data_IF_254453224038
#
_entry.id   IF_254453224038
#
_cell.length_a   1.000
_cell.length_b   1.000
_cell.length_c   1.000
_cell.angle_alpha   90.00
_cell.angle_beta   90.00
_cell.angle_gamma   90.00
#
_symmetry.space_group_name_H-M   'P 1'
#
loop_
_entity.id
_entity.type
_entity.pdbx_description
1 polymer ?
#
# COMPACT_ATOMS: atom_id res chain seq x y z
N UNK A 1 3.58 -13.53 -10.79
CA UNK A 1 4.16 -12.57 -9.75
C UNK A 1 4.30 -10.78 -10.54
N UNK A 2 3.64 -10.41 -9.37
CA UNK A 2 4.06 -8.67 -9.80
C UNK A 2 5.06 -7.93 -9.13
N UNK A 3 5.84 -7.53 -9.89
CA UNK A 3 7.25 -6.79 -9.28
C UNK A 3 6.70 -5.19 -8.62
N UNK A 4 6.72 -5.23 -7.67
CA UNK A 4 6.43 -3.66 -7.25
C UNK A 4 7.75 -2.94 -7.79
N UNK A 5 6.66 -2.05 -8.37
CA UNK A 5 7.71 -0.73 -8.69
C UNK A 5 8.34 0.00 -8.27
N UNK A 6 9.87 0.05 -8.17
CA UNK A 6 10.11 1.07 -7.84
C UNK A 6 9.96 2.10 -8.88
N UNK A 7 8.81 3.30 -8.60
CA UNK A 7 8.13 4.35 -9.29
C UNK A 7 9.30 5.44 -9.69
N UNK A 8 10.08 5.24 -10.81
CA UNK A 8 10.89 6.11 -11.52
C UNK A 8 9.75 7.00 -12.30
N UNK A 9 9.01 8.19 -12.10
CA UNK A 9 8.46 9.16 -12.30
C UNK A 9 8.91 9.38 -13.24
N UNK A 10 8.72 9.91 -14.88
CA UNK A 10 9.38 10.83 -15.82
C UNK A 10 9.91 12.33 -15.06
N UNK A 11 10.84 12.72 -15.15
CA UNK A 11 10.89 14.73 -14.80
C UNK A 11 10.56 15.29 -15.88
N UNK A 12 9.59 15.89 -15.79
CA UNK A 12 9.30 17.00 -16.76
C UNK A 12 10.40 17.96 -16.89
N UNK A 13 10.97 18.39 -17.91
CA UNK A 13 12.00 18.91 -18.54
C UNK A 13 10.80 20.04 -18.81
N UNK A 14 11.09 21.07 -17.60
CA UNK A 14 10.21 22.45 -17.90
C UNK A 14 11.29 23.16 -18.39
N UNK A 15 11.72 23.74 -19.43
CA UNK A 15 12.15 24.70 -20.22
C UNK A 15 11.54 26.29 -20.19
N UNK A 16 12.42 27.36 -18.82
CA UNK A 16 11.57 28.24 -18.36
C UNK A 16 12.74 29.66 -19.15
N UNK A 17 11.99 30.44 -20.00
CA UNK A 17 13.68 31.49 -20.35
C UNK A 17 13.91 32.41 -18.89
N UNK A 18 14.89 32.51 -19.35
CA UNK A 18 15.78 33.30 -17.91
C UNK A 18 15.17 34.72 -18.28
N UNK A 19 14.57 35.47 -17.64
CA UNK A 19 14.94 36.36 -16.77
C UNK A 19 15.74 37.35 -15.79
N UNK A 20 16.51 38.07 -16.08
CA UNK A 20 17.47 38.35 -14.57
C UNK A 20 16.26 39.77 -13.94
N UNK A 21 16.77 39.56 -12.36
CA UNK A 21 15.82 40.65 -11.98
C UNK A 21 16.00 40.62 -10.15
N UNK A 22 17.67 41.04 -9.85
CA UNK A 22 17.66 41.24 -8.24
C UNK A 22 16.36 41.47 -7.60
N UNK A 23 16.30 40.59 -6.73
CA UNK A 23 15.43 41.31 -4.98
C UNK A 23 15.91 40.63 -4.60
N UNK A 24 16.87 40.37 -3.41
CA UNK A 24 17.31 39.14 -2.29
C UNK A 24 16.21 39.79 -1.49
N UNK A 25 15.37 38.38 -1.08
CA UNK A 25 14.41 38.08 0.02
C UNK A 25 14.90 37.82 0.79
N UNK A 26 14.87 37.31 2.11
CA UNK A 26 15.70 36.64 3.07
C UNK A 26 14.39 35.79 3.30
N UNK A 27 13.88 34.81 3.13
CA UNK A 27 12.89 33.70 3.34
C UNK A 27 13.45 32.80 4.57
N UNK A 28 12.93 33.09 5.56
CA UNK A 28 13.39 32.62 6.71
C UNK A 28 12.93 30.59 5.60
N UNK A 29 13.94 29.83 4.83
CA UNK A 29 13.44 28.58 5.26
C UNK A 29 13.71 28.16 6.28
N UNK A 30 12.42 27.40 6.63
CA UNK A 30 11.96 26.52 7.58
C UNK A 30 13.03 25.14 7.38
N UNK A 31 13.71 24.47 7.70
CA UNK A 31 14.45 22.54 7.30
C UNK A 31 13.30 21.96 7.48
N UNK A 32 13.89 21.00 6.43
CA UNK A 32 12.60 19.98 5.82
C UNK A 32 12.70 19.42 7.31
N UNK A 33 11.22 18.80 7.09
CA UNK A 33 10.88 18.29 8.61
C UNK A 33 12.07 16.73 8.47
N UNK A 34 12.96 16.96 9.64
CA UNK A 34 13.79 15.64 9.80
C UNK A 34 13.25 14.53 10.30
N UNK A 35 13.22 13.45 9.31
CA UNK A 35 12.61 11.64 9.04
C UNK A 35 13.03 11.42 10.38
N UNK A 36 11.58 10.78 10.71
CA UNK A 36 11.26 10.45 12.73
C UNK A 36 11.38 9.17 12.02
N UNK A 37 12.31 8.33 12.80
CA UNK A 37 11.73 6.64 12.68
C UNK A 37 11.46 6.63 13.93
N UNK A 38 10.44 5.97 14.41
CA UNK A 38 10.13 5.84 15.40
C UNK A 38 10.97 4.80 16.19
N UNK A 39 11.05 4.40 17.48
CA UNK A 39 11.99 3.53 17.91
C UNK A 39 11.45 2.08 18.13
N UNK A 40 12.23 1.80 18.42
CA UNK A 40 11.96 -0.67 17.81
C UNK A 40 10.67 -0.42 18.38
N UNK A 41 10.74 -0.39 20.26
CA UNK A 41 9.33 -0.41 20.74
C UNK A 41 7.92 -0.01 20.22
N UNK A 42 7.76 0.78 19.41
CA UNK A 42 6.48 1.44 19.20
C UNK A 42 6.25 0.72 17.57
N UNK A 43 7.23 -0.01 16.78
CA UNK A 43 7.08 -0.78 15.56
C UNK A 43 6.53 -2.05 16.28
N UNK A 44 6.01 -2.58 17.29
CA UNK A 44 5.31 -3.48 17.72
C UNK A 44 3.81 -3.26 17.78
N UNK A 45 3.60 -1.93 17.64
CA UNK A 45 2.00 -1.63 17.35
C UNK A 45 1.61 -1.44 15.87
N UNK A 46 2.78 -1.68 15.08
CA UNK A 46 2.02 -1.65 13.58
C UNK A 46 1.19 -2.51 13.31
N UNK A 47 0.65 -2.79 12.45
CA UNK A 47 -0.01 -3.97 11.84
C UNK A 47 -1.07 -3.82 10.99
N UNK A 48 -1.40 -4.84 10.20
CA UNK A 48 -2.05 -4.68 9.04
C UNK A 48 -3.31 -5.75 9.26
N UNK A 49 -4.90 -5.02 9.07
CA UNK A 49 -5.55 -6.08 9.21
C UNK A 49 -5.63 -6.44 10.78
N UNK A 50 -5.47 -5.63 11.48
CA UNK A 50 -5.95 -5.83 13.19
C UNK A 50 -4.34 -7.02 13.70
N UNK A 51 -3.47 -7.49 12.79
CA UNK A 51 -2.44 -8.46 12.89
C UNK A 51 -1.28 -7.34 13.14
N UNK A 52 -0.54 -7.80 14.17
CA UNK A 52 0.72 -6.87 14.72
C UNK A 52 1.66 -7.88 14.21
N UNK A 53 2.78 -7.27 14.50
CA UNK A 53 4.18 -8.03 14.54
C UNK A 53 4.52 -8.64 15.81
N UNK A 54 5.45 -9.75 16.15
CA UNK A 54 4.98 -10.80 16.86
C UNK A 54 6.00 -9.96 17.99
N UNK A 55 5.20 -9.82 19.39
CA UNK A 55 5.19 -8.97 20.06
C UNK A 55 7.31 -9.88 20.57
N UNK A 56 8.67 -8.84 20.72
CA UNK A 56 9.53 -9.22 20.95
C UNK A 56 10.41 -10.03 19.74
N UNK A 57 10.17 -9.94 18.88
CA UNK A 57 10.47 -10.62 17.70
C UNK A 57 11.35 -9.21 17.41
N UNK A 58 12.22 -9.07 17.58
CA UNK A 58 13.53 -8.16 17.22
C UNK A 58 13.95 -8.08 15.90
N UNK A 59 13.69 -9.35 15.19
CA UNK A 59 14.04 -9.33 13.89
C UNK A 59 13.24 -8.80 12.59
N UNK A 60 11.73 -8.88 13.03
CA UNK A 60 10.20 -8.05 12.49
C UNK A 60 10.45 -6.37 12.75
N UNK A 61 10.73 -6.25 14.12
CA UNK A 61 11.00 -4.68 14.39
C UNK A 61 11.90 -4.29 13.37
N UNK A 62 13.26 -4.90 13.08
CA UNK A 62 14.01 -4.41 12.51
C UNK A 62 13.76 -4.07 10.96
N UNK A 63 13.29 -5.01 10.85
CA UNK A 63 13.38 -4.99 9.53
C UNK A 63 11.80 -4.15 8.83
N UNK A 64 10.92 -4.13 9.85
CA UNK A 64 10.01 -2.82 9.92
C UNK A 64 10.46 -1.35 9.57
N UNK A 65 11.78 -1.09 10.65
CA UNK A 65 11.97 -0.21 10.56
C UNK A 65 12.84 0.16 9.43
N UNK A 66 13.45 -1.20 9.26
CA UNK A 66 14.37 -0.50 7.69
C UNK A 66 13.33 -0.34 6.69
N UNK A 67 12.16 -0.90 6.01
CA UNK A 67 11.20 -0.75 5.01
C UNK A 67 10.71 0.59 5.30
N UNK A 68 10.25 0.77 6.50
CA UNK A 68 9.70 2.07 6.82
C UNK A 68 11.09 3.39 6.07
N UNK A 69 12.33 2.63 6.70
CA UNK A 69 13.42 3.93 6.35
C UNK A 69 13.09 3.68 4.79
N UNK A 70 12.61 2.95 3.86
CA UNK A 70 13.25 3.12 2.83
C UNK A 70 12.13 4.23 1.73
N UNK A 71 10.93 4.71 2.74
CA UNK A 71 9.97 5.90 2.48
C UNK A 71 10.67 6.88 2.36
N UNK A 72 11.18 7.94 1.43
CA UNK A 72 11.16 8.59 1.97
C UNK A 72 10.62 10.24 1.05
N UNK A 73 10.68 12.13 1.22
CA UNK A 73 10.29 13.02 0.27
C UNK A 73 10.66 12.68 -1.09
N UNK A 74 11.39 12.35 -1.88
CA UNK A 74 11.58 11.99 -2.87
C UNK A 74 11.28 10.81 -3.55
N UNK A 75 10.55 9.85 -2.98
CA UNK A 75 9.96 8.59 -3.37
C UNK A 75 8.21 8.60 -3.21
N UNK A 76 8.15 9.46 -2.34
CA UNK A 76 6.74 9.72 -2.18
C UNK A 76 6.17 11.18 -1.87
N UNK A 77 5.74 11.89 -2.69
CA UNK A 77 4.95 12.78 -2.76
C UNK A 77 3.67 12.79 -1.98
N UNK A 78 4.11 12.87 -1.20
CA UNK A 78 2.45 12.65 0.45
C UNK A 78 1.51 13.73 -0.07
N UNK A 79 1.62 14.63 -0.74
CA UNK A 79 0.35 15.24 -1.38
C UNK A 79 -0.13 14.77 -2.60
N UNK A 80 0.46 14.06 -3.22
CA UNK A 80 -0.44 13.39 -4.71
C UNK A 80 -0.85 12.12 -3.90
N UNK A 81 -0.49 11.94 -2.79
CA UNK A 81 -0.50 10.26 -2.31
C UNK A 81 -2.16 10.28 -1.68
N UNK A 82 -2.33 11.24 -0.62
CA UNK A 82 -3.22 11.76 -0.04
C UNK A 82 -4.30 12.58 -1.36
N UNK A 83 -3.85 12.94 -2.19
CA UNK A 83 -5.09 13.20 -3.06
C UNK A 83 -5.97 12.39 -3.90
N UNK A 84 -5.26 11.46 -3.99
CA UNK A 84 -4.97 9.87 -4.58
C UNK A 84 -6.37 9.14 -4.01
N UNK A 85 -5.90 9.09 -2.63
CA UNK A 85 -6.37 8.07 -1.38
C UNK A 85 -7.60 9.02 -1.07
N UNK A 86 -7.92 10.42 -1.46
CA UNK A 86 -9.01 11.18 -1.06
C UNK A 86 -10.09 11.15 -2.21
N UNK A 87 -9.51 10.68 -3.51
CA UNK A 87 -10.26 9.96 -5.04
C UNK A 87 -10.88 8.75 -4.58
N UNK A 88 -10.12 8.27 -4.34
CA UNK A 88 -10.26 6.54 -4.43
C UNK A 88 -11.15 5.63 -3.37
N UNK A 89 -10.64 6.12 -2.31
CA UNK A 89 -10.61 5.43 -1.25
C UNK A 89 -12.31 5.07 -0.70
N UNK A 90 -12.77 6.33 -1.09
CA UNK A 90 -14.86 5.97 -1.06
C UNK A 90 -15.33 5.45 -1.65
N UNK A 91 -14.42 5.24 -2.85
CA UNK A 91 -15.25 3.76 -4.02
C UNK A 91 -14.78 2.32 -3.24
N UNK A 92 -13.12 2.45 -2.97
CA UNK A 92 -12.75 1.20 -2.50
C UNK A 92 -13.56 0.65 -1.06
N UNK A 93 -13.43 1.40 -0.14
CA UNK A 93 -13.61 0.99 1.12
C UNK A 93 -15.46 0.52 1.49
N UNK A 94 -16.55 0.66 0.41
CA UNK A 94 -17.70 0.26 0.38
C UNK A 94 -17.75 -0.89 0.04
N UNK A 95 -16.82 -1.30 -0.77
CA UNK A 95 -16.87 -2.29 -1.80
C UNK A 95 -15.66 -3.27 -0.64
N UNK A 96 -15.12 -3.35 -0.25
CA UNK A 96 -14.43 -4.15 0.69
C UNK A 96 -15.04 -4.51 2.16
N UNK A 97 -16.04 -3.58 2.64
CA UNK A 97 -16.60 -3.72 3.70
C UNK A 97 -18.09 -4.90 3.20
N UNK A 98 -18.21 -4.70 1.94
CA UNK A 98 -19.21 -5.40 1.84
C UNK A 98 -19.19 -7.04 1.63
N UNK A 99 -17.38 -7.28 1.01
CA UNK A 99 -17.26 -8.21 0.89
C UNK A 99 -16.73 -9.34 2.35
N UNK A 100 -16.92 -8.03 3.51
CA UNK A 100 -16.09 -8.43 4.90
C UNK A 100 -14.60 -8.49 4.83
N UNK A 101 -14.38 -7.86 3.79
CA UNK A 101 -12.24 -7.78 4.20
C UNK A 101 -11.71 -6.65 4.44
N UNK A 102 -10.95 -6.48 5.44
CA UNK A 102 -10.73 -5.25 6.56
C UNK A 102 -10.20 -4.12 5.15
N UNK A 103 -10.62 -3.00 5.97
CA UNK A 103 -10.07 -1.85 5.36
C UNK A 103 -8.66 -1.84 5.20
N UNK A 104 -7.84 -2.57 5.61
CA UNK A 104 -6.15 -1.67 5.60
C UNK A 104 -6.04 -2.33 3.95
N UNK A 105 -7.05 -3.40 3.34
CA UNK A 105 -6.65 -3.72 1.22
C UNK A 105 -6.87 -2.73 0.73
N UNK A 106 -7.29 -1.17 1.11
CA UNK A 106 -7.02 -0.18 0.71
C UNK A 106 -5.67 -0.01 0.22
N UNK A 107 -4.75 -0.20 0.84
CA UNK A 107 -3.59 0.02 0.73
C UNK A 107 -2.58 -0.84 -0.11
N UNK A 108 -3.21 -1.61 -0.34
CA UNK A 108 -2.63 -2.87 -1.43
C UNK A 108 -2.84 -1.79 -3.02
N UNK A 109 -3.81 -1.31 -3.48
CA UNK A 109 -3.88 -1.15 -4.40
C UNK A 109 -2.86 0.54 -4.78
N UNK A 110 -2.36 1.25 -3.25
CA UNK A 110 -1.78 2.45 -3.32
C UNK A 110 0.11 1.86 -3.19
N UNK A 111 0.12 0.56 -3.00
CA UNK A 111 1.31 -0.32 -2.90
C UNK A 111 1.78 -0.77 -4.16
N UNK A 112 0.65 -1.29 -4.64
CA UNK A 112 0.81 -1.71 -6.08
C UNK A 112 1.23 -0.94 -7.28
N UNK A 113 0.41 0.55 -7.45
CA UNK A 113 0.23 0.69 -8.63
C UNK A 113 0.31 2.77 -8.32
N UNK A 114 0.54 2.52 -6.86
CA UNK A 114 0.03 4.25 -6.23
C UNK A 114 -1.20 4.65 -7.12
N UNK A 115 -2.25 4.07 -7.06
CA UNK A 115 -3.93 3.91 -7.40
C UNK A 115 -3.40 4.69 -8.45
N UNK A 116 -3.14 3.90 -9.52
CA UNK A 116 -2.95 4.55 -11.20
C UNK A 116 -3.33 2.90 -11.84
N UNK A 117 -4.12 3.65 -13.09
CA UNK A 117 -4.70 2.11 -13.97
C UNK A 117 -3.07 1.65 -14.93
N UNK A 118 -2.13 1.78 -14.58
CA UNK A 118 -0.77 1.43 -15.49
C UNK A 118 -0.38 0.33 -15.57
N UNK A 119 0.14 -0.10 -16.54
CA UNK A 119 0.45 -1.32 -17.17
C UNK A 119 2.13 -1.74 -16.69
N UNK A 120 2.22 -2.69 -16.14
CA UNK A 120 3.72 -3.60 -15.81
C UNK A 120 4.69 -4.14 -16.74
N UNK A 121 5.45 -3.59 -16.62
CA UNK A 121 6.54 -4.14 -18.14
C UNK A 121 5.95 -6.11 -17.95
N UNK A 122 5.48 -6.67 -16.82
CA UNK A 122 5.07 -8.32 -16.66
C UNK A 122 3.81 -8.23 -17.28
N UNK A 123 2.78 -6.91 -17.44
CA UNK A 123 1.62 -7.33 -18.22
C UNK A 123 0.74 -7.40 -16.98
N UNK A 124 1.20 -7.22 -15.41
CA UNK A 124 -0.10 -6.99 -14.52
C UNK A 124 -0.39 -5.55 -15.02
N UNK A 125 -1.71 -4.78 -14.92
CA UNK A 125 -3.15 -3.70 -14.90
C UNK A 125 -3.59 -3.57 -13.84
N UNK A 126 -3.95 -2.04 -13.89
CA UNK A 126 -4.63 -1.37 -13.27
C UNK A 126 -4.47 -1.13 -11.97
N UNK A 127 -5.31 -0.72 -11.13
CA UNK A 127 -5.42 -0.21 -9.70
C UNK A 127 -4.35 -1.32 -8.86
N UNK A 128 -5.28 -2.93 -9.28
CA UNK A 128 -4.83 -3.53 -8.27
C UNK A 128 -3.48 -4.72 -8.67
N UNK A 129 -3.35 -4.25 -9.95
CA UNK A 129 -2.20 -4.78 -10.78
C UNK A 129 -2.43 -6.04 -10.75
N UNK A 130 -3.36 -6.59 -11.55
CA UNK A 130 -3.77 -8.37 -11.70
C UNK A 130 -3.50 -8.65 -12.93
N UNK A 131 -2.82 -9.64 -12.91
CA UNK A 131 -2.71 -10.85 -14.63
C UNK A 131 -3.39 -10.37 -15.03
N UNK A 132 -3.54 -10.66 -16.38
CA UNK A 132 -4.77 -11.07 -17.41
C UNK A 132 -5.18 -12.44 -17.00
N UNK A 133 -4.59 -13.40 -16.68
CA UNK A 133 -5.09 -14.73 -16.30
C UNK A 133 -6.16 -14.83 -15.25
N UNK A 134 -5.56 -14.30 -13.86
CA UNK A 134 -6.04 -13.95 -12.48
C UNK A 134 -7.07 -13.30 -13.13
N UNK A 135 -6.84 -12.03 -13.23
CA UNK A 135 -8.36 -11.04 -13.97
C UNK A 135 -9.14 -11.59 -14.23
N UNK A 136 -9.26 -12.82 -15.39
CA UNK A 136 -10.33 -13.03 -16.04
C UNK A 136 -11.08 -14.44 -15.18
N UNK A 137 -9.98 -14.87 -14.31
CA UNK A 137 -11.01 -15.72 -13.28
C UNK A 137 -11.52 -15.10 -12.25
N UNK A 138 -11.31 -14.11 -11.67
CA UNK A 138 -12.38 -13.04 -11.32
C UNK A 138 -13.44 -12.64 -11.51
N UNK A 139 -13.70 -12.96 -13.17
CA UNK A 139 -15.03 -12.21 -13.87
C UNK A 139 -14.34 -10.28 -14.68
N UNK A 140 -13.21 -10.54 -14.93
CA UNK A 140 -12.94 -9.31 -15.44
C UNK A 140 -12.90 -9.21 -17.11
N UNK A 141 -12.92 -8.98 -18.01
CA UNK A 141 -13.11 -8.52 -19.39
C UNK A 141 -11.95 -8.27 -19.77
N UNK A 142 -10.43 -9.14 -20.05
CA UNK A 142 -9.10 -8.56 -20.54
C UNK A 142 -9.32 -9.03 -21.62
N UNK A 143 -9.25 -8.28 -22.98
CA UNK A 143 -9.02 -8.65 -24.42
C UNK A 143 -8.49 -7.61 -25.08
N UNK A 144 -8.01 -7.19 -26.24
CA UNK A 144 -7.54 -6.32 -27.19
C UNK A 144 -8.64 -5.43 -27.06
N UNK A 145 -9.75 -5.31 -27.17
CA UNK A 145 -10.67 -4.14 -27.13
C UNK A 145 -10.62 -3.46 -25.72
N UNK A 146 -10.91 -4.40 -24.56
CA UNK A 146 -11.46 -4.30 -23.44
C UNK A 146 -10.33 -4.33 -22.16
N UNK A 147 -10.03 -3.87 -21.27
CA UNK A 147 -9.04 -4.19 -20.33
C UNK A 147 -9.58 -3.93 -18.66
N UNK A 148 -10.72 -4.19 -18.25
CA UNK A 148 -11.49 -3.70 -17.17
C UNK A 148 -10.90 -3.99 -15.55
N UNK A 149 -9.19 -4.72 -15.75
CA UNK A 149 -8.35 -4.11 -14.32
C UNK A 149 -8.70 -2.85 -14.24
N UNK A 150 -8.38 -1.23 -15.53
CA UNK A 150 -8.14 -0.39 -15.22
C UNK A 150 -9.76 0.25 -14.95
N UNK A 151 -10.54 -0.62 -14.71
CA UNK A 151 -12.03 0.28 -13.70
C UNK A 151 -11.79 -0.47 -12.10
N UNK A 152 -11.61 1.04 -12.09
CA UNK A 152 -11.47 0.85 -10.12
C UNK A 152 -12.70 -0.08 -9.54
N UNK A 153 -13.94 0.16 -10.26
CA UNK A 153 -15.06 -0.53 -9.14
C UNK A 153 -15.05 -1.80 -9.43
N UNK A 154 -14.65 -2.38 -10.83
CA UNK A 154 -14.80 -3.79 -11.19
C UNK A 154 -13.45 -4.45 -10.96
N UNK A 155 -12.68 -4.03 -10.77
CA UNK A 155 -11.20 -4.72 -10.35
C UNK A 155 -11.05 -4.71 -8.81
N UNK A 156 -11.77 -3.91 -8.61
CA UNK A 156 -12.03 -3.58 -6.57
C UNK A 156 -12.53 -4.97 -6.17
N UNK A 157 -14.11 -5.38 -6.86
CA UNK A 157 -14.92 -6.49 -6.84
C UNK A 157 -14.19 -7.97 -7.00
N UNK A 158 -12.94 -7.84 -8.17
CA UNK A 158 -12.05 -8.60 -8.35
C UNK A 158 -11.46 -9.47 -7.44
N UNK A 159 -10.59 -8.10 -6.99
CA UNK A 159 -9.61 -8.27 -5.86
C UNK A 159 -10.43 -8.55 -4.25
N UNK A 160 -11.57 -8.10 -4.11
CA UNK A 160 -12.23 -9.09 -2.83
C UNK A 160 -13.02 -10.34 -2.66
N UNK A 161 -12.95 -10.57 -4.09
CA UNK A 161 -13.06 -11.97 -4.37
C UNK A 161 -11.90 -13.16 -4.42
N UNK A 162 -10.92 -12.44 -5.25
CA UNK A 162 -9.90 -13.20 -4.87
C UNK A 162 -9.22 -13.43 -2.92
N UNK A 163 -9.21 -11.84 -2.98
CA UNK A 163 -8.93 -12.00 -1.27
C UNK A 163 -9.05 -12.91 -0.57
N UNK A 164 -11.15 -12.68 -0.54
CA UNK A 164 -11.59 -13.89 0.36
C UNK A 164 -11.63 -15.30 0.11
N UNK A 165 -10.94 -15.76 -1.56
CA UNK A 165 -10.58 -17.29 -1.53
C UNK A 165 -8.88 -16.93 -0.97
N UNK A 166 -8.44 -16.27 -0.79
CA UNK A 166 -7.44 -16.41 -0.37
C UNK A 166 -7.10 -16.75 1.23
N UNK A 167 -8.09 -16.28 1.74
CA UNK A 167 -8.65 -15.48 3.22
C UNK A 167 -8.61 -17.00 3.59
N UNK A 168 -9.94 -18.06 2.76
CA UNK A 168 -10.07 -19.26 3.06
C UNK A 168 -9.30 -20.34 2.80
N UNK A 169 -8.09 -19.58 2.32
CA UNK A 169 -7.04 -20.59 2.18
C UNK A 169 -5.99 -20.96 3.47
N UNK A 170 -5.81 -19.69 3.84
CA UNK A 170 -4.43 -18.67 4.86
C UNK A 170 -4.91 -18.52 6.66
N UNK A 171 -6.10 -18.41 6.74
CA UNK A 171 -6.86 -17.82 7.89
C UNK A 171 -6.04 -16.89 8.34
N UNK A 172 -5.25 -15.83 7.73
CA UNK A 172 -4.55 -15.02 8.00
C UNK A 172 -4.41 -13.94 7.19
N UNK A 173 -4.72 -12.84 7.36
CA UNK A 173 -4.67 -11.72 6.86
C UNK A 173 -3.23 -11.10 5.90
N UNK A 174 -2.40 -10.89 6.95
CA UNK A 174 -0.80 -11.04 6.74
C UNK A 174 -0.43 -12.00 5.28
N UNK A 175 -0.88 -13.05 5.73
CA UNK A 175 -0.32 -14.43 4.74
C UNK A 175 -1.05 -13.90 3.42
N UNK A 176 -2.33 -13.97 3.59
CA UNK A 176 -3.46 -13.77 2.34
C UNK A 176 -3.21 -12.32 1.13
N UNK A 177 -2.21 -11.17 2.07
CA UNK A 177 -1.39 -10.00 1.52
C UNK A 177 -0.47 -10.38 0.77
N UNK A 178 0.45 -11.39 1.48
CA UNK A 178 1.61 -11.97 1.20
C UNK A 178 1.54 -12.99 0.01
N UNK A 179 0.08 -13.72 -0.48
CA UNK A 179 -0.10 -14.66 -1.62
C UNK A 179 -0.86 -14.01 -2.55
N UNK A 180 -1.59 -12.60 -2.11
CA UNK A 180 -1.25 -11.71 -3.76
C UNK A 180 -0.61 -11.56 -4.07
N UNK A 181 0.44 -10.97 -3.32
CA UNK A 181 1.34 -10.44 -4.16
C UNK A 181 2.78 -11.53 -5.00
N UNK A 182 2.40 -12.85 -4.17
CA UNK A 182 3.31 -14.03 -5.08
C UNK A 182 2.26 -15.04 -5.58
N UNK A 183 1.48 -15.26 -5.67
CA UNK A 183 0.60 -16.23 -5.76
C UNK A 183 0.67 -17.24 -4.66
N UNK A 184 -0.63 -17.90 -4.17
CA UNK A 184 -1.24 -18.99 -3.36
C UNK A 184 -0.25 -20.07 -3.43
N UNK A 185 0.02 -20.84 -4.51
CA UNK A 185 0.34 -22.11 -4.55
C UNK A 185 1.93 -21.77 -4.23
N UNK A 186 2.66 -20.98 -4.41
CA UNK A 186 3.94 -20.46 -3.86
C UNK A 186 4.04 -20.10 -1.88
N UNK A 187 3.01 -19.33 -1.86
CA UNK A 187 3.04 -19.23 0.00
C UNK A 187 2.46 -21.09 0.34
N UNK A 188 1.42 -21.60 -0.04
CA UNK A 188 1.61 -22.88 0.42
C UNK A 188 2.96 -23.72 -0.02
N UNK A 189 3.37 -23.43 -0.95
CA UNK A 189 4.92 -24.61 -0.23
C UNK A 189 6.21 -23.80 0.08
N UNK A 190 5.69 -22.79 0.37
CA UNK A 190 6.80 -21.77 1.45
C UNK A 190 6.32 -22.27 3.00
N UNK A 191 4.94 -22.24 3.57
CA UNK A 191 4.55 -22.61 4.41
C UNK A 191 4.85 -24.17 4.72
N UNK A 192 4.54 -24.79 3.53
CA UNK A 192 4.81 -26.59 4.04
C UNK A 192 6.18 -26.72 4.47
N UNK A 193 7.24 -26.14 3.92
CA UNK A 193 8.32 -26.36 3.71
C UNK A 193 9.02 -25.47 4.97
N UNK A 194 8.79 -24.48 5.39
CA UNK A 194 8.91 -23.83 6.74
C UNK A 194 8.43 -24.05 7.97
N UNK A 195 7.12 -25.43 8.25
CA UNK A 195 5.91 -25.72 9.08
C UNK A 195 6.17 -24.25 9.68
N UNK A 196 5.67 -23.41 8.82
CA UNK A 196 5.45 -21.82 9.67
C UNK A 196 4.25 -21.44 8.74
N UNK A 197 3.35 -20.52 9.38
CA UNK A 197 1.94 -19.96 9.10
C UNK A 197 2.07 -18.17 9.20
N UNK A 198 3.25 -18.14 10.11
CA UNK A 198 3.57 -16.40 10.81
C UNK A 198 4.56 -16.05 9.84
N UNK A 199 3.43 -15.20 9.05
CA UNK A 199 4.55 -14.31 7.96
C UNK A 199 5.74 -13.00 8.52
N UNK A 200 5.54 -13.15 9.81
CA UNK A 200 6.72 -12.39 9.67
C UNK A 200 7.81 -13.48 10.56
N UNK A 201 7.56 -14.39 10.84
CA UNK A 201 8.85 -14.94 11.01
C UNK A 201 9.24 -16.01 9.82
N UNK A 202 8.73 -16.05 8.81
CA UNK A 202 8.74 -16.82 7.45
C UNK A 202 10.03 -16.16 6.87
N UNK A 203 10.74 -17.18 5.92
CA UNK A 203 11.78 -16.55 5.79
C UNK A 203 11.59 -16.66 3.86
N UNK A 204 11.33 -15.51 3.43
CA UNK A 204 10.81 -15.25 2.08
C UNK A 204 11.66 -14.45 1.36
N UNK A 205 11.73 -14.17 0.29
CA UNK A 205 12.76 -13.60 -0.68
C UNK A 205 12.53 -11.97 -0.45
N UNK A 206 13.20 -11.62 -1.10
CA UNK A 206 13.17 -9.81 -0.47
C UNK A 206 11.70 -9.08 -1.33
N UNK A 207 11.56 -9.64 -1.92
CA UNK A 207 9.96 -8.61 -2.23
C UNK A 207 9.08 -9.00 -1.56
N UNK A 208 8.99 -10.32 -1.40
CA UNK A 208 7.63 -10.97 -1.14
C UNK A 208 7.71 -10.97 0.25
N UNK A 209 8.96 -11.49 1.22
CA UNK A 209 8.90 -10.79 2.37
C UNK A 209 9.10 -9.31 3.44
N UNK A 210 9.30 -8.55 1.83
CA UNK A 210 9.43 -6.83 2.65
C UNK A 210 7.64 -6.11 2.36
N UNK A 211 6.90 -7.42 1.32
CA UNK A 211 5.07 -6.78 0.92
C UNK A 211 4.69 -6.35 2.42
N UNK A 212 4.22 -7.14 2.95
CA UNK A 212 3.11 -6.59 4.30
C UNK A 212 3.88 -5.34 5.03
N UNK A 213 5.10 -5.52 5.49
CA UNK A 213 6.02 -4.27 5.77
C UNK A 213 5.61 -3.06 5.37
N UNK A 214 5.93 -3.38 3.31
CA UNK A 214 5.27 -1.99 2.70
C UNK A 214 3.64 -1.07 3.14
N UNK A 215 2.61 -2.13 2.92
CA UNK A 215 1.53 -1.96 3.10
C UNK A 215 1.49 -1.55 4.48
N UNK A 216 2.25 -2.27 5.57
CA UNK A 216 1.63 -1.35 7.32
C UNK A 216 3.08 0.01 7.03
N UNK A 217 4.07 0.41 6.24
CA UNK A 217 4.48 1.66 6.61
C UNK A 217 3.33 2.41 5.50
N UNK A 218 2.93 2.11 4.21
CA UNK A 218 1.84 2.97 3.82
C UNK A 218 0.99 3.44 4.95
N UNK A 219 0.05 2.73 5.07
CA UNK A 219 -0.74 3.17 6.09
C UNK A 219 -0.31 3.87 7.14
N UNK A 220 0.70 3.42 7.91
CA UNK A 220 1.38 4.44 8.97
C UNK A 220 1.46 5.99 8.25
N UNK A 221 2.11 6.26 7.07
CA UNK A 221 2.64 7.29 6.53
C UNK A 221 1.36 7.81 6.12
N UNK A 222 0.24 7.25 5.65
CA UNK A 222 -0.73 8.28 4.89
C UNK A 222 -1.65 8.68 5.91
N UNK A 223 -2.10 7.76 7.53
CA UNK A 223 -2.87 7.82 8.56
C UNK A 223 -2.07 8.73 9.69
N UNK A 224 -0.96 8.85 9.52
CA UNK A 224 -0.03 10.26 10.42
C UNK A 224 1.39 10.30 8.94
N UNK A 225 0.83 11.17 8.72
CA UNK A 225 2.46 11.80 7.33
C UNK A 225 3.26 12.41 8.37
N UNK A 226 2.74 13.72 9.37
CA UNK A 226 3.28 14.24 10.24
C UNK A 226 4.57 13.71 11.39
N UNK A 227 3.91 12.56 11.87
CA UNK A 227 4.69 11.67 12.75
C UNK A 227 5.82 10.67 11.96
N UNK A 228 6.18 10.64 10.94
CA UNK A 228 6.89 10.58 9.67
C UNK A 228 7.40 11.39 9.14
N UNK A 229 7.80 11.98 9.42
CA UNK A 229 8.41 13.46 9.10
C UNK A 229 8.01 13.80 7.73
N UNK A 230 6.75 13.55 7.21
CA UNK A 230 6.33 14.32 6.00
C UNK A 230 5.36 15.25 6.14
N UNK A 231 5.46 16.22 4.98
CA UNK A 231 4.58 17.26 4.99
C UNK A 231 2.63 16.84 5.28
N UNK A 232 1.94 17.13 6.14
CA UNK A 232 0.69 17.08 6.15
C UNK A 232 0.13 17.36 5.12
N UNK A 233 -0.90 17.30 4.07
CA UNK A 233 -2.03 18.02 3.51
C UNK A 233 -2.18 18.89 4.04
N UNK A 234 -2.69 20.07 2.77
CA UNK A 234 -3.20 21.47 2.96
C UNK A 234 -4.23 21.08 3.61
N UNK A 235 -5.20 19.99 3.24
CA UNK A 235 -6.74 19.72 3.57
C UNK A 235 -6.67 18.24 3.84
N UNK A 236 -6.69 18.12 5.56
CA UNK A 236 -6.98 16.74 5.94
C UNK A 236 -8.40 16.46 5.76
N UNK A 237 -8.58 15.61 4.62
CA UNK A 237 -9.66 15.05 4.80
C UNK A 237 -9.57 14.09 6.22
N UNK A 238 -10.58 13.78 6.81
CA UNK A 238 -10.18 12.89 8.06
C UNK A 238 -10.70 11.63 7.44
N UNK A 239 -9.66 11.15 7.78
CA UNK A 239 -9.96 9.86 7.04
C UNK A 239 -10.61 8.81 8.35
N UNK A 240 -10.26 9.44 9.27
CA UNK A 240 -11.09 8.69 10.80
C UNK A 240 -11.52 9.53 11.47
N UNK A 241 -13.12 9.49 11.58
CA UNK A 241 -14.28 9.59 12.33
C UNK A 241 -14.51 8.52 12.88
N UNK A 242 -14.01 8.00 14.26
CA UNK A 242 -14.59 6.66 14.38
C UNK A 242 -15.67 6.78 14.85
N UNK A 243 -16.52 5.70 13.91
CA UNK A 243 -17.80 5.58 14.13
C UNK A 243 -18.37 5.88 15.55
N UNK A 244 -18.71 6.78 16.20
CA UNK A 244 -19.31 6.54 17.76
C UNK A 244 -20.33 6.22 18.18
N UNK A 245 -20.42 4.92 18.27
CA UNK A 245 -21.59 4.00 18.89
C UNK A 245 -22.50 5.12 19.19
N UNK A 246 -23.44 5.10 18.34
CA UNK A 246 -24.72 6.13 18.31
C UNK A 246 -25.87 4.63 19.38
N UNK A 247 -25.33 5.26 20.46
CA UNK A 247 -27.11 4.73 21.58
C UNK A 247 -28.17 4.43 20.63
N UNK A 248 -28.45 3.58 20.56
CA UNK A 248 -30.06 2.58 20.35
C UNK A 248 -30.29 2.54 21.73
N UNK A 249 -31.25 3.73 22.33
CA UNK A 249 -32.62 3.58 22.95
C UNK A 249 -33.56 2.52 22.35
#
# INVERSE_FOLDING_TARGET
MAKVFAYNMPQATENLPKKEGKKTRITKTTPPPQKVIPPLSQMAKLNFAEETLPPGYVKAERKMKKVLATFNHRKIQTNRLHAKAAEWFPVIEPILAAYGIPEDFKYVPLVESGLNAGVSPKGAAGFWQFMPGTARTYGLKVNSKVDERKNLRKSTIAACKYIKELYGIFDSWTLVAAAYNVGDNHMKKQINRQKQDNYFKMRLNSETGGYVYKLISMKAIVEDPARYGFKAPKSVLAFHKPLSATNVE
#
